data_IF_262150901958
#
_entry.id   IF_262150901958
#
_cell.length_a   1.000
_cell.length_b   1.000
_cell.length_c   1.000
_cell.angle_alpha   90.00
_cell.angle_beta   90.00
_cell.angle_gamma   90.00
#
_symmetry.space_group_name_H-M   'P 1'
#
loop_
_entity.id
_entity.type
_entity.pdbx_description
1 polymer ?
#
# COMPACT_ATOMS: atom_id res chain seq x y z
N UNK A 1 7.72 -12.59 93.12
CA UNK A 1 8.78 -11.69 94.59
C UNK A 1 9.65 -12.80 94.88
N UNK A 2 10.79 -12.54 94.81
CA UNK A 2 11.77 -13.87 95.78
C UNK A 2 11.24 -13.89 97.25
N UNK A 3 10.92 -15.05 97.81
CA UNK A 3 10.80 -15.17 99.24
C UNK A 3 12.48 -16.11 99.74
N UNK A 4 12.86 -15.81 100.83
CA UNK A 4 13.94 -15.95 101.69
C UNK A 4 13.32 -16.55 102.96
N UNK A 5 14.22 -17.15 103.82
CA UNK A 5 13.64 -17.21 105.13
C UNK A 5 13.33 -16.22 106.65
N UNK A 6 13.05 -15.35 106.08
CA UNK A 6 13.13 -14.10 106.96
C UNK A 6 12.14 -13.36 106.33
N UNK A 7 10.96 -13.67 104.69
CA UNK A 7 10.16 -12.94 104.79
C UNK A 7 10.32 -12.84 103.28
N UNK A 8 8.73 -12.45 102.47
CA UNK A 8 8.63 -11.87 100.89
C UNK A 8 9.08 -10.72 100.60
N UNK A 9 10.36 -10.15 99.90
CA UNK A 9 10.37 -9.44 99.50
C UNK A 9 9.55 -8.73 99.14
N UNK A 10 9.26 -7.03 98.44
CA UNK A 10 8.14 -6.08 97.77
C UNK A 10 8.18 -6.50 96.10
N UNK A 11 7.25 -6.36 95.54
CA UNK A 11 6.89 -7.19 93.99
C UNK A 11 7.68 -6.04 92.91
N UNK A 12 8.71 -6.48 92.47
CA UNK A 12 9.32 -5.44 91.47
C UNK A 12 8.61 -5.69 90.00
N UNK A 13 7.43 -4.27 89.93
CA UNK A 13 7.25 -4.38 88.22
C UNK A 13 8.47 -3.74 87.44
N UNK A 14 8.50 -5.20 85.86
CA UNK A 14 8.97 -4.78 85.41
C UNK A 14 8.61 -3.55 84.50
N UNK A 15 9.46 -2.94 83.68
CA UNK A 15 8.59 -2.24 82.83
C UNK A 15 8.24 -3.14 81.53
N UNK A 16 7.28 -2.49 80.98
CA UNK A 16 6.20 -2.85 79.84
C UNK A 16 6.65 -3.60 78.78
N UNK A 17 6.64 -5.13 78.79
CA UNK A 17 7.34 -5.32 76.85
C UNK A 17 6.38 -5.79 76.41
N UNK A 18 6.29 -5.47 75.05
CA UNK A 18 5.56 -5.39 74.32
C UNK A 18 6.11 -6.52 73.29
N UNK A 19 5.54 -7.64 73.08
CA UNK A 19 5.51 -8.59 72.55
C UNK A 19 5.26 -8.39 71.14
N UNK A 20 6.13 -8.31 70.39
CA UNK A 20 6.37 -8.12 68.73
C UNK A 20 6.03 -9.01 68.14
N UNK A 21 5.29 -8.81 67.19
CA UNK A 21 5.51 -10.27 66.35
C UNK A 21 7.30 -10.36 65.54
N UNK A 22 7.54 -11.63 65.65
CA UNK A 22 9.09 -11.81 65.22
C UNK A 22 9.17 -11.10 63.65
N UNK A 23 8.46 -10.79 63.08
CA UNK A 23 8.45 -10.48 61.74
C UNK A 23 7.46 -9.60 61.29
N UNK A 24 7.60 -7.76 60.51
CA UNK A 24 6.73 -7.53 60.09
C UNK A 24 6.43 -7.76 57.93
N UNK A 25 5.38 -6.65 57.69
CA UNK A 25 5.46 -7.03 56.03
C UNK A 25 6.21 -6.50 55.43
N UNK A 26 6.51 -6.90 54.33
CA UNK A 26 8.21 -5.99 53.44
C UNK A 26 7.84 -4.30 53.31
N UNK A 27 8.88 -3.77 52.86
CA UNK A 27 8.86 -2.73 51.99
C UNK A 27 8.28 -2.95 50.74
N UNK A 28 7.91 -1.79 50.37
CA UNK A 28 7.11 -1.94 48.67
C UNK A 28 8.22 -2.84 47.53
N UNK A 29 7.91 -3.38 46.89
CA UNK A 29 8.83 -3.38 45.66
C UNK A 29 9.06 -1.92 44.94
N UNK A 30 10.17 -2.35 44.42
CA UNK A 30 10.83 -1.16 43.21
C UNK A 30 11.07 -1.49 41.74
N UNK A 31 11.25 -0.47 41.33
CA UNK A 31 11.47 -0.05 39.61
C UNK A 31 10.82 -0.88 38.74
N UNK A 32 9.69 -0.97 39.20
CA UNK A 32 8.46 -1.26 38.07
C UNK A 32 8.42 -0.96 36.90
N UNK A 33 8.75 -1.77 36.36
CA UNK A 33 8.94 -1.61 34.76
C UNK A 33 7.85 -2.44 33.80
N UNK A 34 7.27 -2.19 32.91
CA UNK A 34 6.64 -2.90 31.99
C UNK A 34 7.08 -2.89 30.67
N UNK A 35 7.27 -3.82 30.28
CA UNK A 35 8.06 -4.50 28.15
C UNK A 35 7.20 -5.37 27.98
N UNK A 36 7.32 -5.44 26.55
CA UNK A 36 7.04 -6.51 25.71
C UNK A 36 5.45 -6.24 25.83
N UNK A 37 5.20 -4.64 25.37
CA UNK A 37 3.87 -4.29 25.27
C UNK A 37 2.90 -5.13 23.54
N UNK A 38 1.78 -5.45 24.02
CA UNK A 38 0.98 -6.03 23.11
C UNK A 38 -0.42 -5.33 23.16
N UNK A 39 -1.23 -6.10 22.20
CA UNK A 39 -2.47 -5.28 22.34
C UNK A 39 -3.20 -6.28 23.24
N UNK A 40 -2.82 -7.65 23.60
CA UNK A 40 -3.65 -8.52 24.28
C UNK A 40 -2.75 -8.73 25.69
N UNK A 41 -1.31 -8.17 25.71
CA UNK A 41 -0.82 -8.52 27.39
C UNK A 41 0.66 -7.46 27.39
N UNK A 42 0.88 -7.41 28.36
CA UNK A 42 2.45 -6.61 29.12
C UNK A 42 2.85 -7.60 29.85
N UNK A 43 4.04 -7.28 29.72
CA UNK A 43 5.18 -8.00 30.65
C UNK A 43 5.73 -7.32 31.68
N UNK A 44 5.85 -7.29 32.95
CA UNK A 44 6.11 -6.60 33.95
C UNK A 44 7.42 -7.04 34.99
N UNK A 45 8.49 -6.51 34.95
CA UNK A 45 9.48 -6.58 36.03
C UNK A 45 9.94 -5.75 36.92
N UNK A 46 10.28 -6.26 37.88
CA UNK A 46 10.53 -5.24 39.26
C UNK A 46 11.34 -5.44 39.73
N UNK A 47 11.70 -5.06 41.19
CA UNK A 47 13.67 -5.29 42.08
C UNK A 47 12.39 -5.45 43.37
N UNK A 48 13.25 -6.45 43.95
CA UNK A 48 12.78 -7.03 45.45
C UNK A 48 12.48 -5.64 46.29
N UNK A 49 12.17 -5.54 47.39
CA UNK A 49 11.98 -4.81 48.73
C UNK A 49 13.28 -4.75 49.29
N UNK A 50 13.66 -3.09 49.99
CA UNK A 50 14.79 -3.49 50.23
C UNK A 50 15.03 -3.74 52.09
N UNK A 51 13.84 -4.12 52.03
CA UNK A 51 13.59 -5.32 53.50
C UNK A 51 12.80 -5.90 53.54
N UNK A 52 12.19 -7.44 53.95
CA UNK A 52 11.63 -8.70 54.28
C UNK A 52 10.83 -8.43 55.47
N UNK A 53 10.93 -7.76 55.92
CA UNK A 53 10.50 -7.65 57.20
C UNK A 53 10.89 -9.02 58.29
N UNK A 54 11.68 -8.86 58.08
CA UNK A 54 12.69 -10.27 58.67
C UNK A 54 12.09 -11.43 58.84
N UNK A 55 11.27 -11.76 57.34
CA UNK A 55 10.64 -13.31 57.36
C UNK A 55 10.74 -13.20 55.08
N UNK A 56 11.18 -14.35 55.26
CA UNK A 56 11.62 -14.39 53.63
C UNK A 56 10.05 -14.51 52.77
N UNK A 57 10.71 -13.33 51.27
CA UNK A 57 9.08 -13.36 50.78
C UNK A 57 8.67 -14.60 49.99
N UNK A 58 7.27 -14.31 50.30
CA UNK A 58 6.76 -16.14 49.89
C UNK A 58 5.95 -15.36 48.37
N UNK A 59 6.04 -14.74 47.87
CA UNK A 59 5.55 -13.98 46.10
C UNK A 59 5.13 -13.14 46.20
N UNK A 60 4.71 -12.21 44.94
CA UNK A 60 4.47 -10.56 44.57
C UNK A 60 2.76 -11.10 44.04
N UNK A 61 2.10 -10.01 44.59
CA UNK A 61 0.58 -9.80 43.75
C UNK A 61 1.06 -8.41 43.05
N UNK A 62 0.52 -8.60 41.67
CA UNK A 62 0.25 -8.02 40.77
C UNK A 62 -1.14 -7.63 40.53
N UNK A 63 -1.61 -5.85 40.79
CA UNK A 63 -2.56 -5.30 40.31
C UNK A 63 -2.50 -4.53 38.72
N UNK A 64 -3.87 -4.76 38.44
CA UNK A 64 -3.46 -3.50 37.30
C UNK A 64 -5.02 -2.87 37.22
N UNK A 65 -5.22 -1.59 36.96
CA UNK A 65 -6.24 -0.66 36.43
C UNK A 65 -6.10 -0.58 35.10
N UNK A 66 -7.29 -0.41 34.35
CA UNK A 66 -7.28 0.40 32.95
C UNK A 66 -7.91 1.98 33.16
N UNK A 67 -7.42 2.72 32.62
CA UNK A 67 -7.42 4.12 32.89
C UNK A 67 -8.81 5.12 33.16
N UNK A 68 -9.48 4.17 32.25
CA UNK A 68 -11.04 4.51 32.90
C UNK A 68 -11.96 3.75 34.17
N UNK A 69 -11.29 2.95 34.71
CA UNK A 69 -11.57 2.53 35.51
C UNK A 69 -10.80 2.87 37.12
N UNK A 70 -11.63 3.13 37.66
CA UNK A 70 -11.73 2.93 39.35
C UNK A 70 -10.97 1.96 40.25
N UNK A 71 -11.35 0.93 39.71
CA UNK A 71 -10.86 -0.18 40.28
C UNK A 71 -9.46 -1.26 39.98
N UNK A 72 -9.06 -1.55 40.77
CA UNK A 72 -7.24 -2.38 40.88
C UNK A 72 -8.03 -3.98 40.93
N UNK A 73 -7.92 -4.43 39.80
CA UNK A 73 -7.83 -5.81 39.46
C UNK A 73 -6.57 -6.64 39.79
N UNK A 74 -6.81 -7.71 40.80
CA UNK A 74 -5.77 -8.31 40.83
C UNK A 74 -5.46 -9.32 39.62
N UNK A 75 -4.18 -9.68 38.72
CA UNK A 75 -3.28 -10.27 37.68
C UNK A 75 -2.73 -11.75 38.15
N UNK A 76 -2.04 -12.17 39.16
CA UNK A 76 -1.83 -13.69 39.43
C UNK A 76 -2.84 -14.07 40.37
N UNK A 77 -3.40 -15.17 40.26
CA UNK A 77 -4.29 -16.02 40.93
C UNK A 77 -3.57 -16.90 42.11
N UNK A 78 -2.02 -17.37 41.55
CA UNK A 78 -0.99 -18.12 42.06
C UNK A 78 -0.48 -17.12 42.73
N UNK A 79 1.02 -17.67 43.59
CA UNK A 79 1.99 -16.96 44.13
C UNK A 79 2.96 -17.02 42.93
N UNK A 80 3.54 -15.48 42.86
CA UNK A 80 4.48 -15.26 42.10
C UNK A 80 5.85 -15.25 42.61
N UNK A 81 7.32 -15.79 42.32
CA UNK A 81 7.79 -16.02 43.24
C UNK A 81 9.30 -15.49 42.13
N UNK A 82 8.81 -15.61 40.70
CA UNK A 82 10.16 -14.57 39.80
C UNK A 82 9.15 -12.78 40.15
N UNK A 83 10.79 -12.07 39.81
CA UNK A 83 11.00 -10.74 39.52
C UNK A 83 10.38 -10.37 38.28
N UNK A 84 9.23 -11.26 37.79
CA UNK A 84 8.38 -10.93 36.28
C UNK A 84 7.30 -11.97 36.27
N UNK A 85 6.31 -10.99 35.67
CA UNK A 85 4.84 -12.01 35.49
C UNK A 85 4.39 -10.87 33.65
N UNK A 86 3.70 -12.06 32.88
CA UNK A 86 2.83 -11.57 32.27
C UNK A 86 1.53 -11.38 32.15
N UNK A 87 0.91 -10.15 32.21
CA UNK A 87 -0.47 -9.88 32.09
C UNK A 87 -1.20 -9.93 30.98
N UNK A 88 -1.81 -10.91 31.32
CA UNK A 88 -2.99 -11.25 29.84
C UNK A 88 -3.86 -10.61 29.57
N UNK A 89 -4.76 -10.56 28.47
CA UNK A 89 -6.35 -10.16 28.53
C UNK A 89 -6.69 -8.93 28.75
N UNK A 90 -5.41 -8.26 28.28
CA UNK A 90 -5.52 -7.00 27.37
C UNK A 90 -6.50 -6.51 26.74
N UNK A 91 -7.36 -5.36 26.51
CA UNK A 91 -8.59 -4.72 25.25
C UNK A 91 -7.16 -3.55 24.54
N UNK A 92 -7.04 -4.21 23.47
CA UNK A 92 -6.69 -3.43 22.11
C UNK A 92 -7.11 -1.97 22.64
N UNK A 93 -5.83 -1.09 22.68
CA UNK A 93 -6.63 0.70 22.35
C UNK A 93 -6.68 1.21 23.94
N UNK A 94 -7.08 0.21 24.90
CA UNK A 94 -7.20 1.23 26.08
C UNK A 94 -5.79 1.18 26.89
N UNK A 95 -5.40 2.14 27.96
CA UNK A 95 -4.57 2.22 29.00
C UNK A 95 -4.24 1.56 30.00
N UNK A 96 -3.45 0.69 30.44
CA UNK A 96 -3.26 0.16 31.59
C UNK A 96 -2.28 1.04 32.61
N UNK A 97 -2.16 0.85 34.13
CA UNK A 97 -0.84 0.95 34.82
C UNK A 97 -1.28 -0.16 36.07
N UNK A 98 -0.05 -0.26 36.58
CA UNK A 98 0.26 -1.58 37.01
C UNK A 98 0.81 -1.09 38.62
N UNK A 99 0.59 -2.13 39.62
CA UNK A 99 1.55 -2.20 40.94
C UNK A 99 1.64 -3.15 41.89
N UNK A 100 2.57 -3.37 42.03
CA UNK A 100 3.11 -4.86 42.84
C UNK A 100 3.41 -4.77 44.19
N UNK A 101 2.96 -5.58 44.63
CA UNK A 101 3.19 -5.84 46.38
C UNK A 101 3.83 -7.01 46.57
N UNK A 102 4.78 -6.99 47.85
CA UNK A 102 5.74 -8.22 48.46
C UNK A 102 4.63 -8.60 48.92
N UNK A 103 5.03 -10.19 49.21
CA UNK A 103 3.73 -10.83 50.22
C UNK A 103 5.23 -12.20 50.96
N UNK A 104 4.80 -11.45 52.76
CA UNK A 104 5.30 -12.84 54.19
C UNK A 104 4.40 -13.45 54.27
N UNK A 105 4.95 -14.02 55.71
CA UNK A 105 4.10 -14.86 56.56
C UNK A 105 3.51 -13.33 57.36
N UNK A 106 3.75 -12.15 57.62
CA UNK A 106 3.12 -11.17 57.95
C UNK A 106 2.17 -10.56 57.24
N UNK A 107 2.14 -11.01 55.64
CA UNK A 107 0.69 -10.33 54.94
C UNK A 107 1.86 -9.43 53.87
N UNK A 108 0.59 -9.25 53.46
CA UNK A 108 1.07 -8.03 51.88
C UNK A 108 1.93 -6.83 52.15
N UNK A 109 2.59 -6.38 51.52
CA UNK A 109 3.56 -4.84 51.64
C UNK A 109 2.16 -3.97 51.30
N UNK A 110 3.16 -2.66 51.63
CA UNK A 110 2.22 -1.29 50.49
C UNK A 110 2.12 -1.68 49.33
N UNK A 111 1.95 -1.37 48.10
CA UNK A 111 2.22 -1.51 46.27
C UNK A 111 3.43 -0.31 46.57
N UNK A 112 4.12 -0.75 45.41
CA UNK A 112 5.15 -0.27 44.71
C UNK A 112 4.52 1.56 44.21
N UNK A 113 4.91 2.17 43.70
CA UNK A 113 4.33 3.06 43.09
C UNK A 113 4.15 2.74 41.58
N UNK A 114 2.50 3.40 41.33
CA UNK A 114 2.21 2.73 40.08
C UNK A 114 3.00 2.87 38.62
N UNK A 115 2.98 2.16 37.85
CA UNK A 115 3.69 2.60 36.68
C UNK A 115 2.71 4.01 35.82
N UNK A 116 3.46 3.76 34.69
CA UNK A 116 3.01 4.92 33.57
C UNK A 116 1.71 4.47 33.01
N UNK A 117 0.60 4.70 32.73
CA UNK A 117 -0.45 4.73 31.96
C UNK A 117 0.61 3.75 30.23
N UNK A 118 0.00 2.66 30.04
CA UNK A 118 0.72 2.30 29.12
C UNK A 118 -0.45 1.50 28.05
N UNK A 119 -0.66 2.17 26.68
CA UNK A 119 -1.39 1.77 25.63
C UNK A 119 -1.63 -0.07 25.35
N UNK A 120 -2.34 -0.96 25.43
CA UNK A 120 -2.04 -1.96 24.88
C UNK A 120 -2.23 -1.95 23.56
N UNK A 121 -1.46 -1.92 22.87
CA UNK A 121 -1.68 -1.72 21.15
C UNK A 121 -0.48 -2.88 20.54
N UNK A 122 0.00 -3.40 19.70
CA UNK A 122 0.90 -4.12 19.00
C UNK A 122 2.27 -3.25 18.86
N UNK A 123 3.31 -3.07 18.80
CA UNK A 123 4.81 -2.31 18.99
C UNK A 123 4.45 -1.73 17.11
N UNK A 124 4.85 -1.00 17.07
CA UNK A 124 4.95 -0.77 15.18
C UNK A 124 6.19 0.07 14.88
N UNK A 125 7.03 -1.07 14.05
CA UNK A 125 8.27 -0.42 13.70
C UNK A 125 8.78 0.19 12.37
N UNK A 126 9.93 0.36 11.96
CA UNK A 126 9.60 1.53 10.20
C UNK A 126 9.43 -0.25 9.90
N UNK A 127 9.17 -0.03 8.22
CA UNK A 127 8.79 -0.64 7.17
C UNK A 127 9.80 -1.26 6.50
N UNK A 128 9.76 -2.32 5.86
CA UNK A 128 10.86 -2.98 5.05
C UNK A 128 10.77 -2.08 4.04
N UNK A 129 12.11 -2.28 3.15
CA UNK A 129 12.40 -1.51 1.87
C UNK A 129 11.15 -2.09 0.47
N UNK A 130 11.18 -0.98 -0.08
CA UNK A 130 10.02 -1.17 -1.30
C UNK A 130 10.64 -2.04 -2.25
N UNK A 131 10.48 -2.30 -3.19
CA UNK A 131 11.04 -3.28 -4.33
C UNK A 131 12.03 -2.25 -4.99
N UNK A 132 13.08 -2.70 -5.99
CA UNK A 132 13.55 -2.39 -6.56
C UNK A 132 13.14 -1.60 -7.98
N UNK A 133 13.48 -0.11 -8.09
CA UNK A 133 12.52 0.57 -8.72
C UNK A 133 12.88 0.19 -10.52
N UNK A 134 11.80 0.29 -11.47
CA UNK A 134 12.02 0.40 -12.57
C UNK A 134 11.60 0.93 -13.64
N UNK A 135 12.24 1.66 -14.33
CA UNK A 135 11.96 2.37 -15.46
C UNK A 135 11.08 2.50 -16.18
N UNK A 136 9.70 2.93 -16.45
CA UNK A 136 8.88 2.87 -17.27
C UNK A 136 8.21 3.97 -18.07
N UNK A 137 9.20 5.18 -18.17
CA UNK A 137 9.84 5.89 -19.40
C UNK A 137 10.66 7.02 -18.97
N UNK A 138 11.22 7.09 -20.18
CA UNK A 138 11.84 8.14 -19.99
C UNK A 138 12.41 9.33 -20.81
N UNK A 139 12.61 10.48 -21.20
CA UNK A 139 13.07 11.61 -22.13
C UNK A 139 14.23 11.85 -21.64
N UNK A 140 15.25 12.98 -22.90
CA UNK A 140 16.30 13.60 -22.74
C UNK A 140 16.47 14.49 -21.06
N UNK A 141 15.04 14.54 -20.31
CA UNK A 141 14.81 15.45 -18.99
C UNK A 141 14.05 14.89 -18.07
N UNK A 142 13.39 13.57 -18.34
CA UNK A 142 12.75 13.18 -17.21
C UNK A 142 12.72 11.81 -17.18
N UNK A 143 12.95 11.02 -16.12
CA UNK A 143 12.64 9.45 -16.10
C UNK A 143 11.46 9.09 -15.12
N UNK A 144 10.56 8.27 -15.67
CA UNK A 144 9.41 7.68 -14.87
C UNK A 144 9.69 6.92 -14.28
N UNK A 145 9.67 6.56 -12.84
CA UNK A 145 10.11 4.92 -11.81
C UNK A 145 8.52 4.44 -11.41
N UNK A 146 8.46 2.93 -11.49
CA UNK A 146 7.40 2.62 -10.68
C UNK A 146 8.25 1.36 -9.97
N UNK A 147 7.48 1.23 -8.56
CA UNK A 147 8.13 0.14 -7.54
C UNK A 147 6.94 -0.68 -6.99
N UNK A 148 6.88 -1.76 -6.20
CA UNK A 148 5.78 -2.27 -5.47
C UNK A 148 6.09 -1.35 -3.89
N UNK A 149 5.01 -1.61 -3.32
CA UNK A 149 4.60 -1.66 -1.90
C UNK A 149 6.22 -2.57 -0.96
N UNK A 150 6.53 -2.47 0.05
CA UNK A 150 7.33 -3.29 1.04
C UNK A 150 6.53 -4.30 1.28
N UNK A 151 7.21 -5.83 1.40
CA UNK A 151 6.33 -7.08 2.20
C UNK A 151 6.08 -6.72 3.59
N UNK A 152 6.48 -5.99 4.09
CA UNK A 152 5.71 -5.86 5.68
C UNK A 152 5.85 -3.80 6.07
N UNK A 153 5.08 -3.96 6.75
CA UNK A 153 4.66 -2.13 6.86
C UNK A 153 4.64 -1.88 8.38
N UNK A 154 5.75 -2.85 8.98
CA UNK A 154 6.00 -2.52 10.35
C UNK A 154 4.77 -2.46 11.67
N UNK A 155 3.50 -3.33 10.95
CA UNK A 155 2.49 -2.76 11.73
C UNK A 155 1.39 -1.60 12.04
N UNK A 156 2.10 -0.96 10.63
CA UNK A 156 1.65 0.34 10.16
C UNK A 156 1.24 0.38 8.89
N UNK A 157 0.33 1.31 8.43
CA UNK A 157 0.05 2.16 7.74
C UNK A 157 1.22 2.33 6.67
N UNK A 158 1.49 1.91 5.38
CA UNK A 158 2.35 2.97 4.51
C UNK A 158 1.77 4.54 4.02
N UNK A 159 2.22 5.23 4.95
CA UNK A 159 1.59 7.03 4.58
C UNK A 159 2.62 8.04 3.53
N UNK A 160 3.51 7.27 2.99
CA UNK A 160 4.17 7.50 1.54
C UNK A 160 5.48 6.67 1.41
N UNK A 161 6.41 7.76 0.23
CA UNK A 161 7.59 7.05 -0.51
C UNK A 161 8.68 8.41 -0.28
N UNK A 162 9.54 7.91 -0.04
CA UNK A 162 11.20 9.01 -0.59
C UNK A 162 11.63 8.40 -1.97
N UNK A 163 11.31 8.96 -3.18
CA UNK A 163 12.36 8.98 -4.00
C UNK A 163 13.64 9.80 -4.48
N UNK A 164 14.91 8.78 -4.48
CA UNK A 164 16.15 9.24 -4.21
C UNK A 164 16.76 9.19 -5.88
N UNK A 165 17.38 9.74 -6.19
CA UNK A 165 18.01 9.13 -7.26
C UNK A 165 19.84 10.16 -7.11
N UNK A 166 20.71 9.89 -8.32
CA UNK A 166 21.91 10.08 -8.37
C UNK A 166 22.19 10.09 -9.57
N UNK A 167 23.70 10.95 -10.08
CA UNK A 167 24.67 10.16 -11.11
C UNK A 167 25.44 9.00 -10.88
N UNK A 168 25.31 8.07 -11.89
CA UNK A 168 26.13 7.03 -11.77
C UNK A 168 27.48 7.41 -11.28
N UNK A 169 28.13 8.16 -11.71
CA UNK A 169 29.20 8.73 -11.31
C UNK A 169 29.79 9.01 -10.09
N UNK A 170 28.70 9.38 -9.39
CA UNK A 170 28.13 10.14 -7.64
C UNK A 170 27.89 8.93 -6.97
N UNK A 171 28.45 9.51 -5.18
CA UNK A 171 28.30 9.18 -4.36
C UNK A 171 27.00 9.28 -3.57
N UNK A 172 26.87 10.63 -3.74
CA UNK A 172 25.38 11.58 -2.50
C UNK A 172 24.27 11.08 -3.11
N UNK A 173 23.07 10.86 -2.37
CA UNK A 173 21.64 11.02 -3.43
C UNK A 173 21.03 12.21 -3.38
N UNK A 174 20.62 12.86 -4.18
CA UNK A 174 20.13 13.24 -4.02
C UNK A 174 18.26 13.26 -4.10
N UNK A 175 17.48 14.01 -2.87
CA UNK A 175 15.82 13.65 -2.54
C UNK A 175 14.77 14.11 -3.85
N UNK A 176 14.47 13.66 -4.40
CA UNK A 176 13.48 14.15 -5.86
C UNK A 176 12.45 14.57 -4.86
N UNK A 177 11.65 13.98 -3.78
CA UNK A 177 10.67 13.61 -3.23
C UNK A 177 10.33 12.69 -2.17
N UNK A 178 9.61 13.64 -1.32
CA UNK A 178 9.46 12.53 0.45
C UNK A 178 8.17 12.27 0.62
N UNK A 179 7.67 12.30 0.16
CA UNK A 179 5.82 12.28 0.65
C UNK A 179 5.16 12.00 -0.39
N UNK A 180 5.68 10.83 -1.21
CA UNK A 180 4.66 10.57 -2.92
C UNK A 180 3.82 9.52 -2.29
N UNK A 181 2.69 9.59 -2.32
CA UNK A 181 0.91 8.98 -2.29
C UNK A 181 1.15 7.96 -3.87
N UNK A 182 1.67 7.39 -4.01
CA UNK A 182 2.38 6.55 -5.23
C UNK A 182 3.28 5.73 -4.97
N UNK A 183 3.58 4.54 -6.15
CA UNK A 183 4.27 3.72 -6.14
C UNK A 183 4.49 4.14 -7.87
N UNK A 184 4.56 5.08 -8.08
CA UNK A 184 5.10 6.17 -9.05
C UNK A 184 5.56 7.09 -9.46
N UNK A 185 6.69 7.73 -10.16
CA UNK A 185 7.35 8.89 -10.18
C UNK A 185 7.96 9.91 -11.34
N UNK A 186 7.67 10.40 -11.86
CA UNK A 186 8.52 11.07 -13.24
C UNK A 186 9.27 12.13 -11.75
N UNK A 187 11.04 11.99 -12.27
CA UNK A 187 11.71 13.10 -11.83
C UNK A 187 12.11 13.66 -13.21
N UNK A 188 11.91 15.24 -12.61
CA UNK A 188 11.94 16.06 -13.68
C UNK A 188 13.45 16.66 -13.72
N UNK A 189 13.64 17.76 -14.49
CA UNK A 189 14.94 18.41 -14.53
C UNK A 189 16.40 17.46 -14.48
N UNK A 190 16.39 16.41 -15.32
CA UNK A 190 17.70 15.45 -15.50
C UNK A 190 18.55 16.19 -16.61
N UNK A 191 19.86 15.95 -16.62
CA UNK A 191 20.60 16.28 -17.63
C UNK A 191 20.75 15.18 -18.63
N UNK A 192 20.13 15.90 -19.95
CA UNK A 192 19.85 14.48 -21.44
C UNK A 192 21.72 14.33 -21.78
N UNK A 193 21.81 12.86 -21.90
CA UNK A 193 22.76 12.24 -21.74
C UNK A 193 23.62 11.71 -20.51
N UNK A 194 23.49 12.09 -19.16
CA UNK A 194 24.22 11.75 -18.00
C UNK A 194 23.18 10.66 -17.48
N UNK A 195 23.83 9.73 -17.02
CA UNK A 195 23.39 8.65 -16.82
C UNK A 195 22.89 8.39 -15.14
N UNK A 196 21.69 7.96 -14.82
CA UNK A 196 21.23 8.07 -13.32
C UNK A 196 20.57 6.49 -12.75
N UNK A 197 20.97 6.33 -11.37
CA UNK A 197 20.35 5.26 -10.67
C UNK A 197 19.12 6.15 -9.48
N UNK A 198 18.30 5.24 -9.51
CA UNK A 198 17.03 5.40 -8.67
C UNK A 198 16.68 4.72 -7.09
N UNK A 199 16.55 5.09 -5.98
CA UNK A 199 16.44 4.22 -4.93
C UNK A 199 14.91 5.05 -4.40
N UNK A 200 14.01 3.81 -3.59
CA UNK A 200 13.06 4.53 -2.70
C UNK A 200 13.25 3.77 -1.39
N UNK A 201 12.68 5.06 -0.48
CA UNK A 201 12.37 4.37 0.71
C UNK A 201 10.97 4.55 1.13
N UNK A 202 10.67 3.52 1.86
CA UNK A 202 8.95 3.68 2.15
C UNK A 202 8.54 4.04 3.56
N UNK A 203 7.65 4.53 3.98
CA UNK A 203 7.78 5.91 5.51
C UNK A 203 6.41 5.34 5.55
N UNK A 204 6.42 4.83 7.10
CA UNK A 204 4.97 4.75 8.35
C UNK A 204 5.03 6.12 8.94
N UNK A 205 4.34 5.80 10.08
CA UNK A 205 4.03 6.89 11.30
C UNK A 205 5.66 6.58 12.47
N UNK A 206 6.36 5.89 12.27
CA UNK A 206 7.77 5.24 12.81
C UNK A 206 8.76 5.77 12.09
N UNK A 207 8.74 6.15 11.05
CA UNK A 207 9.96 6.51 9.85
C UNK A 207 9.99 6.01 8.67
N UNK A 208 11.20 6.34 8.04
CA UNK A 208 11.61 5.59 6.63
C UNK A 208 12.03 4.39 6.54
N UNK A 209 11.48 3.29 5.69
CA UNK A 209 12.40 2.07 5.76
C UNK A 209 14.26 2.59 5.35
N UNK A 210 14.85 1.22 5.22
CA UNK A 210 16.15 1.26 4.66
C UNK A 210 15.93 1.20 3.32
N UNK A 211 17.04 2.11 2.08
CA UNK A 211 16.66 2.34 0.98
C UNK A 211 16.52 1.12 0.31
N UNK A 212 15.51 1.04 -1.21
CA UNK A 212 15.67 0.07 -1.75
C UNK A 212 16.63 -0.40 -2.45
N UNK A 213 17.41 -1.41 -2.95
CA UNK A 213 18.17 -1.67 -3.68
C UNK A 213 17.74 -0.47 -5.38
N UNK A 214 18.78 -0.14 -5.63
CA UNK A 214 19.31 0.99 -6.92
C UNK A 214 18.78 0.27 -7.94
N UNK A 215 17.83 1.28 -8.55
CA UNK A 215 17.46 0.80 -9.97
C UNK A 215 18.47 0.12 -11.32
N UNK A 216 18.53 -0.89 -11.97
CA UNK A 216 19.26 -0.54 -12.95
C UNK A 216 19.66 0.95 -13.31
N UNK A 217 20.62 1.04 -14.06
CA UNK A 217 21.37 2.51 -14.84
C UNK A 217 20.49 2.84 -16.11
N UNK A 218 19.95 4.40 -16.09
CA UNK A 218 19.29 4.63 -17.31
C UNK A 218 20.13 6.41 -17.63
N UNK A 219 20.06 6.00 -19.09
CA UNK A 219 20.30 7.34 -19.64
C UNK A 219 19.15 8.17 -19.93
N UNK A 220 19.28 9.35 -19.52
CA UNK A 220 18.14 10.47 -19.74
C UNK A 220 18.24 10.84 -21.25
N UNK A 221 17.67 10.22 -22.14
CA UNK A 221 17.34 10.15 -23.54
C UNK A 221 16.23 10.14 -24.00
N UNK A 222 15.87 10.95 -25.35
CA UNK A 222 14.89 10.00 -25.87
C UNK A 222 14.66 8.65 -25.88
N UNK A 223 13.14 7.82 -25.45
CA UNK A 223 12.66 6.38 -25.85
C UNK A 223 12.02 6.71 -27.19
N UNK A 224 12.87 5.60 -27.63
CA UNK A 224 12.81 5.54 -29.83
C UNK A 224 12.16 4.21 -29.60
N UNK A 225 10.58 4.16 -30.10
CA UNK A 225 9.96 2.75 -30.24
C UNK A 225 9.52 2.64 -31.48
N UNK A 226 9.60 2.19 -32.65
CA UNK A 226 8.89 2.03 -33.97
C UNK A 226 7.18 2.17 -33.71
N UNK A 227 6.60 3.32 -34.81
CA UNK A 227 5.10 3.26 -34.70
C UNK A 227 4.62 1.65 -35.23
N UNK A 228 3.58 1.39 -34.17
CA UNK A 228 2.98 -0.10 -33.82
C UNK A 228 1.51 0.05 -34.11
N UNK A 229 0.61 -0.20 -35.22
CA UNK A 229 -0.52 -0.48 -34.78
C UNK A 229 -1.11 -1.56 -34.29
N UNK A 230 -1.85 -1.50 -33.10
CA UNK A 230 -2.76 -2.60 -31.94
C UNK A 230 -3.68 -2.84 -32.48
N UNK A 231 -3.59 -3.43 -33.85
CA UNK A 231 -5.01 -4.01 -34.48
C UNK A 231 -5.25 -5.55 -34.24
N UNK A 232 -6.63 -5.93 -33.60
CA UNK A 232 -7.12 -7.32 -33.40
C UNK A 232 -7.67 -7.47 -34.89
N UNK A 233 -8.12 -8.80 -35.22
CA UNK A 233 -8.11 -9.71 -36.32
C UNK A 233 -9.68 -8.76 -37.13
N UNK A 234 -10.28 -8.48 -36.29
CA UNK A 234 -11.65 -8.04 -36.66
C UNK A 234 -11.34 -6.46 -37.37
N UNK A 235 -10.68 -6.13 -36.77
CA UNK A 235 -10.36 -4.57 -37.51
C UNK A 235 -9.44 -4.41 -39.23
N UNK A 236 -9.48 -5.79 -39.47
CA UNK A 236 -8.95 -6.17 -40.81
C UNK A 236 -9.09 -6.02 -41.61
N UNK A 237 -10.55 -6.32 -41.21
CA UNK A 237 -11.98 -7.02 -42.30
C UNK A 237 -12.54 -5.65 -43.02
N UNK A 238 -13.25 -5.96 -44.15
CA UNK A 238 -14.14 -4.82 -44.35
C UNK A 238 -15.30 -4.66 -43.93
N UNK A 239 -15.10 -3.35 -43.52
CA UNK A 239 -16.09 -2.60 -42.71
C UNK A 239 -17.20 -2.28 -43.87
N UNK A 240 -18.55 -2.95 -43.08
CA UNK A 240 -19.72 -2.84 -44.25
C UNK A 240 -20.65 -2.25 -43.28
N UNK A 241 -20.73 -1.09 -43.90
CA UNK A 241 -22.03 0.12 -43.22
C UNK A 241 -23.07 0.42 -44.90
N UNK A 242 -24.31 0.61 -44.08
CA UNK A 242 -25.41 1.09 -44.82
C UNK A 242 -25.61 2.78 -45.31
N UNK A 243 -25.96 2.70 -46.47
CA UNK A 243 -25.90 3.85 -47.26
C UNK A 243 -26.95 5.05 -46.16
N UNK A 244 -26.11 6.18 -45.73
CA UNK A 244 -27.23 6.83 -45.12
C UNK A 244 -26.95 6.63 -43.19
N UNK A 245 -26.22 5.48 -42.96
CA UNK A 245 -25.69 5.87 -41.68
C UNK A 245 -24.46 6.47 -41.63
N UNK A 246 -23.88 6.29 -40.19
CA UNK A 246 -22.46 6.99 -40.31
C UNK A 246 -21.74 5.94 -39.74
N UNK A 247 -19.90 5.90 -39.64
CA UNK A 247 -19.33 4.87 -39.23
C UNK A 247 -17.84 5.39 -38.37
N UNK A 248 -17.59 4.95 -37.62
CA UNK A 248 -16.42 5.25 -37.01
C UNK A 248 -15.67 4.31 -37.16
N UNK A 249 -13.74 4.33 -37.60
CA UNK A 249 -12.93 3.62 -38.05
C UNK A 249 -11.97 3.96 -36.73
N UNK A 250 -11.70 3.27 -35.37
CA UNK A 250 -10.91 3.18 -34.20
C UNK A 250 -9.65 2.55 -34.19
N UNK A 251 -8.67 3.36 -34.27
CA UNK A 251 -7.15 2.64 -34.43
C UNK A 251 -6.06 3.13 -33.40
N UNK A 252 -5.83 2.37 -32.39
CA UNK A 252 -5.03 1.87 -30.96
C UNK A 252 -3.69 1.97 -32.00
N UNK A 253 -2.51 2.52 -31.60
CA UNK A 253 -1.50 2.86 -31.99
C UNK A 253 -0.67 2.89 -30.75
N UNK A 254 0.98 2.68 -30.87
CA UNK A 254 2.17 2.50 -29.80
C UNK A 254 3.23 2.87 -30.82
N UNK A 255 4.16 4.12 -30.09
CA UNK A 255 5.31 4.32 -30.44
C UNK A 255 6.03 5.44 -29.66
N UNK A 256 7.48 5.66 -29.84
CA UNK A 256 7.78 6.72 -28.90
C UNK A 256 9.08 7.73 -29.72
N UNK A 257 9.06 8.62 -29.62
CA UNK A 257 8.40 9.55 -29.74
C UNK A 257 6.97 9.32 -30.61
N UNK A 258 5.68 9.70 -29.58
CA UNK A 258 4.55 9.79 -30.47
C UNK A 258 4.45 10.10 -31.51
N UNK A 259 3.90 9.04 -32.56
CA UNK A 259 4.04 9.13 -33.97
C UNK A 259 2.75 10.42 -34.38
N UNK A 260 3.29 10.86 -35.26
CA UNK A 260 2.08 11.52 -36.02
C UNK A 260 1.67 10.73 -37.08
N UNK A 261 0.53 11.21 -36.63
CA UNK A 261 -1.33 10.42 -37.57
C UNK A 261 -1.20 11.29 -38.70
N UNK A 262 -1.86 10.54 -39.81
CA UNK A 262 -1.87 10.54 -40.77
C UNK A 262 -2.84 10.35 -41.38
N UNK A 263 -4.39 10.33 -42.03
CA UNK A 263 -5.17 9.65 -42.27
C UNK A 263 -5.47 10.25 -44.27
N UNK A 264 -5.49 9.16 -44.81
CA UNK A 264 -5.72 9.30 -46.26
C UNK A 264 -6.97 8.53 -47.27
N UNK A 265 -7.36 9.08 -47.96
CA UNK A 265 -7.98 8.00 -49.00
C UNK A 265 -7.76 8.19 -50.32
N UNK A 266 -7.89 7.90 -51.14
CA UNK A 266 -7.87 7.96 -52.63
C UNK A 266 -9.25 9.39 -53.08
N UNK A 267 -9.16 10.06 -54.17
CA UNK A 267 -9.71 11.25 -54.65
C UNK A 267 -10.52 11.60 -53.60
N UNK A 268 -10.36 12.13 -52.13
CA UNK A 268 -11.44 12.60 -51.32
C UNK A 268 -10.44 13.40 -50.19
N UNK A 269 -10.72 14.47 -50.09
CA UNK A 269 -10.19 15.28 -48.99
C UNK A 269 -10.64 14.85 -47.66
N UNK A 270 -10.48 14.20 -46.49
CA UNK A 270 -10.80 13.62 -45.33
C UNK A 270 -11.38 14.92 -44.30
N UNK A 271 -10.26 16.02 -44.38
CA UNK A 271 -10.90 17.46 -43.88
C UNK A 271 -11.90 17.69 -43.66
N UNK A 272 -12.50 17.72 -44.95
CA UNK A 272 -14.09 18.09 -45.34
C UNK A 272 -14.98 17.11 -45.04
N UNK A 273 -14.28 15.80 -45.33
CA UNK A 273 -15.40 14.88 -45.43
C UNK A 273 -15.35 14.04 -44.20
N UNK A 274 -14.79 14.10 -43.20
CA UNK A 274 -14.94 13.36 -41.64
C UNK A 274 -14.18 13.87 -40.54
N UNK A 275 -14.56 13.58 -39.35
CA UNK A 275 -13.86 13.94 -38.50
C UNK A 275 -13.26 13.24 -38.39
N UNK A 276 -12.01 13.55 -37.47
CA UNK A 276 -10.74 13.14 -37.15
C UNK A 276 -10.13 13.35 -35.63
N UNK A 277 -10.21 12.73 -34.71
CA UNK A 277 -9.79 12.86 -33.68
C UNK A 277 -8.83 11.85 -33.01
N UNK A 278 -7.96 12.24 -32.18
CA UNK A 278 -6.23 11.35 -32.47
C UNK A 278 -5.67 12.19 -31.03
N UNK A 279 -5.29 11.04 -30.26
CA UNK A 279 -4.67 11.18 -29.24
C UNK A 279 -2.96 10.04 -29.27
N UNK A 280 -2.54 10.30 -27.87
CA UNK A 280 -1.53 9.58 -27.98
C UNK A 280 -1.35 8.04 -27.76
N UNK A 281 -2.58 7.33 -27.92
CA UNK A 281 -2.02 6.05 -27.93
C UNK A 281 -3.54 5.63 -28.98
N UNK A 282 -4.42 6.45 -29.48
CA UNK A 282 -5.49 5.88 -30.96
C UNK A 282 -5.75 7.18 -31.28
N UNK A 283 -6.03 6.33 -32.51
CA UNK A 283 -6.71 7.95 -33.73
C UNK A 283 -8.17 7.43 -33.84
N UNK A 284 -9.27 7.87 -34.17
CA UNK A 284 -10.32 7.78 -35.07
C UNK A 284 -10.76 8.52 -35.94
N UNK A 285 -11.32 8.07 -36.80
CA UNK A 285 -12.02 8.68 -38.42
C UNK A 285 -13.37 8.01 -38.48
N UNK A 286 -14.10 9.52 -38.13
CA UNK A 286 -15.91 9.21 -38.52
C UNK A 286 -16.31 10.03 -39.52
N UNK A 287 -17.17 9.28 -40.27
CA UNK A 287 -18.14 9.67 -41.41
C UNK A 287 -19.18 10.04 -40.98
N UNK A 288 -19.55 10.84 -41.14
CA UNK A 288 -21.10 10.84 -41.01
C UNK A 288 -22.30 10.82 -42.42
N UNK A 289 -23.18 10.12 -42.56
CA UNK A 289 -24.43 9.85 -43.41
C UNK A 289 -23.58 9.27 -44.72
N UNK A 290 -22.97 8.44 -44.21
CA UNK A 290 -22.17 7.48 -45.79
C UNK A 290 -23.06 7.44 -46.62
N UNK A 291 -22.59 8.05 -48.16
CA UNK A 291 -22.35 7.43 -49.40
C UNK A 291 -22.02 6.30 -50.13
N UNK A 292 -22.19 5.61 -51.12
CA UNK A 292 -21.46 5.25 -52.08
C UNK A 292 -20.16 5.46 -52.10
N UNK A 293 -19.87 6.98 -52.36
CA UNK A 293 -18.43 7.47 -52.59
C UNK A 293 -17.35 7.40 -51.46
N UNK A 294 -18.38 6.97 -50.16
CA UNK A 294 -17.41 6.85 -49.11
C UNK A 294 -16.53 5.09 -48.82
N UNK A 295 -17.05 4.43 -50.02
CA UNK A 295 -16.59 3.35 -50.01
C UNK A 295 -14.68 3.39 -50.41
N UNK A 296 -14.12 2.24 -50.32
CA UNK A 296 -12.45 2.29 -50.79
C UNK A 296 -11.73 1.86 -49.55
N UNK A 297 -10.45 2.19 -49.85
CA UNK A 297 -9.10 1.48 -49.21
C UNK A 297 -9.07 3.17 -48.38
N UNK A 298 -9.11 3.20 -46.72
CA UNK A 298 -8.83 4.42 -46.08
C UNK A 298 -6.88 3.92 -45.72
N UNK A 299 -6.35 4.59 -46.25
CA UNK A 299 -4.99 4.45 -45.83
C UNK A 299 -4.57 5.21 -44.75
N UNK A 300 -4.04 4.83 -43.41
CA UNK A 300 -3.64 5.43 -42.17
C UNK A 300 -1.97 5.43 -41.81
N UNK A 301 -1.09 6.46 -41.89
CA UNK A 301 0.06 6.34 -41.44
C UNK A 301 0.31 6.91 -40.37
N UNK A 302 1.44 6.32 -39.60
CA UNK A 302 2.18 6.79 -38.32
C UNK A 302 3.60 7.14 -38.53
N UNK A 303 4.13 7.86 -38.09
CA UNK A 303 5.42 8.31 -38.24
C UNK A 303 6.00 9.25 -37.35
N UNK A 304 7.25 8.51 -37.00
CA UNK A 304 7.96 8.97 -36.22
C UNK A 304 9.39 9.15 -36.37
N UNK A 305 10.66 9.74 -35.60
CA UNK A 305 11.50 9.91 -35.57
C UNK A 305 12.37 8.58 -36.60
N UNK A 306 11.92 7.62 -35.81
CA UNK A 306 12.33 6.41 -36.34
C UNK A 306 12.21 5.66 -37.22
N UNK A 307 11.23 5.53 -37.42
CA UNK A 307 10.23 4.64 -38.57
C UNK A 307 8.48 5.36 -39.02
N UNK A 308 8.81 4.64 -39.91
CA UNK A 308 6.97 5.17 -40.30
C UNK A 308 6.43 4.04 -40.70
N UNK A 309 4.88 3.26 -40.35
CA UNK A 309 4.35 2.31 -40.58
C UNK A 309 2.57 3.05 -41.09
N UNK A 310 2.04 1.85 -41.82
CA UNK A 310 0.91 2.09 -42.46
C UNK A 310 0.09 1.06 -42.36
N UNK A 311 -1.33 0.98 -42.56
CA UNK A 311 -2.17 0.37 -41.88
C UNK A 311 -3.32 0.99 -43.26
N UNK A 312 -3.90 0.13 -44.08
CA UNK A 312 -4.94 0.08 -45.09
C UNK A 312 -6.36 -0.93 -44.54
N UNK A 313 -7.27 -0.11 -44.24
CA UNK A 313 -8.55 -0.22 -43.65
C UNK A 313 -9.27 -0.11 -44.84
N UNK A 314 -10.76 -1.44 -45.25
CA UNK A 314 -11.61 -1.24 -46.43
C UNK A 314 -12.83 -0.92 -45.70
N UNK A 315 -13.68 0.07 -46.44
CA UNK A 315 -14.56 0.04 -46.24
C UNK A 315 -15.76 0.26 -47.21
N UNK A 316 -16.85 -0.66 -47.62
CA UNK A 316 -17.61 -0.95 -48.12
C UNK A 316 -19.34 -0.75 -47.65
N UNK A 317 -19.84 0.49 -48.64
CA UNK A 317 -20.95 1.06 -48.42
C UNK A 317 -22.35 0.32 -49.06
N UNK A 318 -22.77 0.08 -48.59
CA UNK A 318 -24.23 -1.17 -49.26
C UNK A 318 -25.77 0.02 -49.28
N UNK A 319 -25.94 0.59 -50.68
CA UNK A 319 -27.28 0.71 -50.49
C UNK A 319 -28.42 0.00 -50.65
N UNK A 320 -29.42 0.47 -50.28
CA UNK A 320 -31.02 -0.73 -50.35
C UNK A 320 -30.77 -1.02 -52.11
N UNK A 321 -31.27 -2.24 -52.32
CA UNK A 321 -31.16 -2.42 -54.30
C UNK A 321 -32.61 -1.64 -54.87
N UNK A 322 -32.69 -1.41 -55.82
CA UNK A 322 -33.80 -0.38 -56.05
C UNK A 322 -34.89 -1.36 -56.32
N UNK A 323 -35.78 -1.26 -57.22
CA UNK A 323 -36.96 -2.44 -57.08
C UNK A 323 -36.75 -2.87 -58.42
N UNK A 324 -36.97 -4.23 -58.70
CA UNK A 324 -36.43 -5.33 -59.47
C UNK A 324 -37.05 -4.48 -60.98
N UNK A 325 -35.91 -4.45 -62.26
CA UNK A 325 -36.43 -3.79 -63.36
C UNK A 325 -36.36 -4.84 -64.01
N UNK A 326 -37.60 -4.93 -65.54
CA UNK A 326 -37.83 -5.59 -66.28
C UNK A 326 -38.11 -6.96 -65.76
N UNK A 327 -38.95 -7.12 -64.81
CA UNK A 327 -39.53 -8.57 -64.74
C UNK A 327 -40.13 -9.35 -65.94
N UNK A 328 -39.66 -10.15 -66.80
CA UNK A 328 -40.03 -11.07 -67.56
C UNK A 328 -40.35 -12.62 -66.54
N UNK A 329 -41.85 -13.02 -66.88
CA UNK A 329 -42.38 -14.06 -66.49
C UNK A 329 -41.82 -15.23 -67.73
N UNK A 330 -41.39 -16.06 -67.16
CA UNK A 330 -40.67 -17.05 -67.93
C UNK A 330 -41.57 -18.85 -67.56
N UNK A 331 -41.26 -19.81 -68.82
CA UNK A 331 -41.62 -21.07 -67.73
C UNK A 331 -42.91 -21.24 -67.30
N UNK A 332 -44.19 -20.50 -67.64
CA UNK A 332 -45.30 -20.85 -66.74
C UNK A 332 -45.81 -22.45 -67.12
N UNK A 333 -46.75 -22.90 -66.00
CA UNK A 333 -47.14 -24.59 -66.11
C UNK A 333 -48.18 -24.21 -64.86
N UNK A 334 -49.34 -24.85 -65.00
CA UNK A 334 -50.62 -24.72 -63.96
C UNK A 334 -49.79 -24.36 -62.51
N UNK A 335 -49.06 -24.86 -62.41
CA UNK A 335 -48.66 -24.96 -61.15
C UNK A 335 -47.42 -24.07 -60.70
N UNK A 336 -46.72 -23.27 -61.23
CA UNK A 336 -45.34 -22.28 -61.41
C UNK A 336 -45.35 -21.99 -62.53
N UNK A 337 -44.67 -20.34 -62.37
CA UNK A 337 -43.85 -19.67 -63.36
C UNK A 337 -42.79 -19.42 -62.92
N UNK A 338 -41.51 -19.15 -63.69
CA UNK A 338 -40.49 -18.50 -63.01
C UNK A 338 -39.96 -16.94 -63.30
N UNK A 339 -39.97 -16.29 -62.50
CA UNK A 339 -39.70 -15.11 -62.79
C UNK A 339 -38.17 -14.45 -63.03
N UNK A 340 -37.89 -13.46 -63.87
CA UNK A 340 -36.16 -13.29 -64.48
C UNK A 340 -36.87 -11.61 -63.78
N UNK A 341 -35.25 -10.92 -63.78
CA UNK A 341 -35.21 -9.54 -63.70
C UNK A 341 -33.96 -9.11 -64.16
N UNK A 342 -33.80 -7.77 -64.34
CA UNK A 342 -32.74 -6.94 -64.98
C UNK A 342 -32.34 -6.51 -63.28
N UNK A 343 -30.58 -6.65 -62.74
CA UNK A 343 -30.66 -5.84 -61.31
C UNK A 343 -30.33 -5.12 -61.62
#
# INVERSE_FOLDING_TARGET
>A
MGVNKYGVGEPLESEAVKALDPFTVPTPPKSLEVTNVTKESMTLCWARPDSDGGNDISGYVIERREKNSLRWIRVNKKPVYDLRIKSPGLREGCEYEYRVYAENAAGLSLPSDPSPLIKAEDPVFQPSPPSRPKVMDHTRSHITIGWTKPLFDGGGPIIGYTVEYKLTSETDWSTAIQSLRGTEYTIMGLTSGAEYVFRVRSVNKIGASDPSDASEPQIAKEREEEPVFDIDNEMRKTLVVKAGESFTMTVPFRGKPIPNVLWSKPDTDLRTRANIDSSDNRTSLTVEKATRNDSGKYTLTLQNIVNTASLTLIVKVLDSPGPPSNIIVKDVTKESAVLSWEA
#
